data_IF_318233577172
#
_entry.id   IF_318233577172
#
_cell.length_a   1.000
_cell.length_b   1.000
_cell.length_c   1.000
_cell.angle_alpha   90.00
_cell.angle_beta   90.00
_cell.angle_gamma   90.00
#
_symmetry.space_group_name_H-M   'P 1'
#
loop_
_entity.id
_entity.type
_entity.pdbx_description
1 polymer ?
#
# COMPACT_ATOMS: atom_id res chain seq x y z
N UNK A 1 -7.60 -16.59 -13.98
CA UNK A 1 -9.38 -15.49 -13.49
C UNK A 1 -9.48 -15.63 -12.18
N UNK A 2 -9.84 -16.63 -11.73
CA UNK A 2 -10.74 -16.75 -9.89
C UNK A 2 -9.95 -16.32 -8.85
N UNK A 3 -8.10 -16.31 -9.16
CA UNK A 3 -7.22 -15.96 -8.18
C UNK A 3 -7.57 -14.76 -8.33
N UNK A 4 -7.80 -13.89 -9.33
CA UNK A 4 -7.78 -12.37 -9.68
C UNK A 4 -8.59 -11.79 -9.36
N UNK A 5 -9.88 -12.30 -9.71
CA UNK A 5 -11.46 -11.86 -9.22
C UNK A 5 -11.19 -11.78 -7.63
N UNK A 6 -11.12 -12.74 -7.21
CA UNK A 6 -10.69 -13.01 -5.48
C UNK A 6 -9.87 -12.24 -4.67
N UNK A 7 -8.86 -12.04 -5.15
CA UNK A 7 -8.32 -10.31 -4.95
C UNK A 7 -9.22 -8.81 -5.43
N UNK A 8 -9.99 -8.92 -6.03
CA UNK A 8 -10.73 -7.44 -6.35
C UNK A 8 -12.35 -8.03 -6.25
N UNK A 9 -12.30 -9.04 -5.07
CA UNK A 9 -13.98 -8.60 -3.95
C UNK A 9 -14.38 -7.74 -4.00
N UNK A 10 -12.97 -6.64 -3.14
CA UNK A 10 -13.23 -5.60 -2.57
C UNK A 10 -13.28 -6.12 -0.80
N UNK A 11 -12.97 -6.81 -0.58
CA UNK A 11 -12.57 -7.32 1.09
C UNK A 11 -11.30 -7.06 1.19
N UNK A 12 -11.08 -6.52 2.26
CA UNK A 12 -9.26 -6.50 2.62
C UNK A 12 -9.07 -7.62 3.16
N UNK A 13 -7.65 -7.74 2.69
CA UNK A 13 -6.63 -9.35 2.56
C UNK A 13 -5.60 -8.44 3.96
N UNK A 14 -5.20 -9.13 4.83
CA UNK A 14 -4.30 -8.97 6.04
C UNK A 14 -2.72 -8.80 5.40
N UNK A 15 -2.28 -8.31 5.30
CA UNK A 15 -0.97 -8.51 5.20
C UNK A 15 0.46 -7.55 6.32
N UNK A 16 1.65 -8.07 5.75
CA UNK A 16 2.85 -7.20 6.87
C UNK A 16 2.65 -5.70 7.03
N UNK A 17 2.15 -5.18 6.28
CA UNK A 17 1.82 -3.55 5.62
C UNK A 17 0.85 -3.57 6.52
N UNK A 18 -0.33 -4.42 6.82
CA UNK A 18 -1.86 -4.04 7.41
C UNK A 18 -2.63 -4.28 6.05
N UNK A 19 -3.90 -3.96 6.10
CA UNK A 19 -5.15 -4.35 5.33
C UNK A 19 -4.65 -3.79 4.18
N UNK A 20 -5.18 -4.46 3.32
CA UNK A 20 -4.94 -4.03 1.57
C UNK A 20 -6.38 -4.09 0.78
N UNK A 21 -6.78 -3.25 0.12
CA UNK A 21 -7.98 -3.41 -0.83
C UNK A 21 -7.89 -3.13 -2.05
N UNK A 22 -7.84 -3.62 -3.32
CA UNK A 22 -7.52 -3.25 -4.72
C UNK A 22 -8.56 -2.41 -5.16
N UNK A 23 -8.20 -1.87 -6.47
CA UNK A 23 -9.49 -1.58 -7.17
C UNK A 23 -9.47 -2.19 -8.49
N UNK A 24 -10.38 -1.87 -9.21
CA UNK A 24 -10.43 -2.38 -10.92
C UNK A 24 -9.31 -2.75 -11.69
N UNK A 25 -8.37 -1.65 -11.66
CA UNK A 25 -7.05 -1.60 -12.17
C UNK A 25 -6.38 -2.43 -11.75
N UNK A 26 -6.09 -2.75 -10.41
CA UNK A 26 -5.05 -3.64 -9.49
C UNK A 26 -4.57 -2.58 -8.66
N UNK A 27 -5.07 -1.53 -8.56
CA UNK A 27 -4.40 -0.87 -7.58
C UNK A 27 -4.35 -0.69 -5.92
N UNK A 28 -3.36 -0.30 -4.95
CA UNK A 28 -4.33 -0.40 -3.69
C UNK A 28 -5.03 0.55 -3.74
N UNK A 29 -6.21 0.73 -2.97
CA UNK A 29 -7.33 1.80 -2.18
C UNK A 29 -6.86 2.28 -1.21
N UNK A 30 -6.63 3.64 -1.50
CA UNK A 30 -6.16 4.82 -0.15
C UNK A 30 -4.42 4.84 -0.32
N UNK A 31 -4.29 4.18 -1.12
CA UNK A 31 -2.51 4.17 -1.11
C UNK A 31 -1.93 5.50 -0.26
N UNK A 32 -1.24 5.32 0.90
CA UNK A 32 -0.72 6.68 1.81
C UNK A 32 1.19 6.65 1.26
N UNK A 33 1.43 7.93 1.34
CA UNK A 33 3.08 8.21 1.23
C UNK A 33 3.92 8.94 2.16
N UNK A 34 4.47 8.48 2.74
CA UNK A 34 5.38 9.45 3.86
C UNK A 34 6.45 9.95 2.68
N UNK A 35 6.90 10.99 3.37
CA UNK A 35 8.10 11.48 2.79
C UNK A 35 9.30 11.63 3.43
N UNK A 36 10.65 10.60 2.66
CA UNK A 36 11.88 10.74 3.78
C UNK A 36 12.56 11.64 3.26
N UNK A 37 13.89 12.41 4.04
CA UNK A 37 14.84 12.56 3.64
C UNK A 37 15.82 11.41 3.80
N UNK A 38 16.78 11.43 3.06
CA UNK A 38 18.32 10.83 3.21
C UNK A 38 19.70 11.92 3.29
N UNK A 39 19.62 11.62 4.50
CA UNK A 39 20.97 12.31 5.47
C UNK A 39 22.12 11.52 5.59
N UNK A 40 23.51 11.84 5.83
CA UNK A 40 24.34 10.52 6.54
C UNK A 40 23.98 9.33 6.67
N UNK A 41 23.80 8.65 5.57
CA UNK A 41 23.48 7.40 5.62
C UNK A 41 22.24 6.45 5.61
N UNK A 42 21.26 7.78 6.43
CA UNK A 42 19.87 7.06 7.30
C UNK A 42 19.31 7.96 6.19
N UNK A 43 18.33 7.48 6.38
CA UNK A 43 16.42 7.86 5.96
C UNK A 43 15.98 8.59 7.20
N UNK A 44 14.75 9.50 7.04
CA UNK A 44 14.10 10.21 7.94
C UNK A 44 12.89 10.28 7.56
N UNK A 45 12.00 10.32 8.61
CA UNK A 45 10.43 11.19 8.10
C UNK A 45 11.26 12.76 7.84
N UNK A 46 10.52 13.63 7.05
CA UNK A 46 10.25 14.95 7.35
C UNK A 46 9.15 15.71 7.91
N UNK A 47 9.55 17.04 8.80
CA UNK A 47 8.12 17.59 9.48
C UNK A 47 7.26 17.98 8.14
N UNK A 48 6.39 17.57 7.62
CA UNK A 48 5.35 18.09 6.83
C UNK A 48 4.74 19.70 7.34
#
# INVERSE_FOLDING_TARGET
AKVAEALKDGKAISTVVGDVVFDEKGDLKNASYDINQWHDGKYAPIQQ
#
